data_IF_423562065372
#
_entry.id   IF_423562065372
#
_cell.length_a   1.000
_cell.length_b   1.000
_cell.length_c   1.000
_cell.angle_alpha   90.00
_cell.angle_beta   90.00
_cell.angle_gamma   90.00
#
_symmetry.space_group_name_H-M   'P 1'
#
loop_
_entity.id
_entity.type
_entity.pdbx_description
1 polymer ?
#
# COMPACT_ATOMS: atom_id res chain seq x y z
N UNK A 1 18.07 12.50 22.69
CA UNK A 1 18.15 12.81 21.85
C UNK A 1 16.94 12.14 20.92
N UNK A 2 16.22 12.71 20.68
CA UNK A 2 14.80 11.71 19.97
C UNK A 2 15.10 11.34 18.68
N UNK A 3 15.80 9.84 18.56
CA UNK A 3 16.13 9.50 16.59
C UNK A 3 14.92 9.73 16.15
N UNK A 4 14.77 10.61 15.02
CA UNK A 4 14.02 11.15 14.23
C UNK A 4 13.97 9.14 13.46
N UNK A 5 12.76 8.59 13.99
CA UNK A 5 12.40 7.56 13.31
C UNK A 5 12.43 7.32 11.72
N UNK A 6 12.71 6.59 10.80
CA UNK A 6 12.99 6.82 9.40
C UNK A 6 12.01 6.73 8.97
N UNK A 7 11.07 7.25 8.11
CA UNK A 7 9.91 6.16 7.56
C UNK A 7 10.61 5.24 6.51
N UNK A 8 9.32 4.65 6.03
CA UNK A 8 10.05 3.24 5.36
C UNK A 8 8.54 3.29 4.08
N UNK A 9 8.87 3.50 2.73
CA UNK A 9 8.44 3.43 1.42
C UNK A 9 8.38 1.80 1.28
N UNK A 10 7.19 1.21 1.28
CA UNK A 10 7.05 -0.25 0.65
C UNK A 10 6.28 -0.29 -0.94
N UNK A 11 6.83 -0.74 -1.56
CA UNK A 11 6.51 -0.88 -2.92
C UNK A 11 5.73 -2.42 -2.97
N UNK A 12 4.09 -1.87 -3.32
CA UNK A 12 2.91 -3.02 -3.21
C UNK A 12 2.74 -3.77 -4.89
N UNK A 13 2.77 -4.82 -5.05
CA UNK A 13 1.68 -5.34 -5.97
C UNK A 13 0.94 -5.53 -5.92
N UNK A 14 -0.45 -5.43 -6.66
CA UNK A 14 -1.92 -4.80 -6.92
C UNK A 14 -2.59 -6.47 -7.09
N UNK A 15 -1.86 -6.98 -8.22
CA UNK A 15 -2.46 -8.48 -8.87
C UNK A 15 -3.50 -7.57 -9.89
N UNK A 16 -4.09 -8.68 -10.62
CA UNK A 16 -5.06 -8.15 -12.02
C UNK A 16 -5.90 -7.63 -11.38
N UNK A 17 -6.52 -7.47 -10.31
CA UNK A 17 -7.81 -6.55 -9.56
C UNK A 17 -8.62 -7.40 -8.70
N UNK A 18 -9.15 -8.57 -8.45
CA UNK A 18 -9.67 -9.54 -8.10
C UNK A 18 -8.67 -9.75 -6.26
N UNK A 19 -8.82 -9.02 -5.55
CA UNK A 19 -8.58 -8.97 -3.89
C UNK A 19 -7.97 -10.67 -3.51
N UNK A 20 -8.23 -11.32 -3.48
CA UNK A 20 -8.33 -12.61 -3.54
C UNK A 20 -6.63 -13.41 -3.86
N UNK A 21 -6.18 -12.53 -4.69
CA UNK A 21 -4.98 -12.28 -5.80
C UNK A 21 -3.80 -11.93 -4.74
N UNK A 22 -4.18 -11.16 -3.96
CA UNK A 22 -3.03 -10.52 -3.08
C UNK A 22 -2.13 -11.24 -2.25
N UNK A 23 -0.93 -10.84 -2.33
CA UNK A 23 -0.17 -11.92 -1.58
C UNK A 23 -0.07 -11.55 0.50
N UNK A 24 -0.32 -12.56 1.17
CA UNK A 24 -0.15 -11.96 2.33
C UNK A 24 0.38 -11.06 2.68
N UNK A 25 1.95 -10.64 1.84
CA UNK A 25 2.76 -10.12 2.33
C UNK A 25 2.18 -8.27 1.97
N UNK A 26 1.38 -8.22 0.93
CA UNK A 26 0.68 -6.89 0.23
C UNK A 26 -0.03 -6.37 1.46
N UNK A 27 -1.07 -7.42 1.56
CA UNK A 27 -2.00 -7.71 2.79
C UNK A 27 -1.67 -6.61 3.81
N UNK A 28 -0.93 -7.43 4.73
CA UNK A 28 -0.37 -7.04 6.02
C UNK A 28 0.44 -5.41 5.80
N UNK A 29 1.45 -5.08 4.66
CA UNK A 29 2.12 -3.67 4.30
C UNK A 29 0.63 -2.71 4.34
N UNK A 30 -0.49 -3.22 3.58
CA UNK A 30 -1.05 -1.84 3.29
C UNK A 30 -2.31 -1.61 4.57
N UNK A 31 -1.83 -3.60 5.68
CA UNK A 31 -3.15 -2.87 6.65
C UNK A 31 -2.47 -1.69 8.03
N UNK A 32 -0.88 -2.52 7.97
CA UNK A 32 -0.12 -1.46 8.85
C UNK A 32 0.09 0.50 8.06
N UNK A 33 0.25 0.35 6.86
CA UNK A 33 0.52 1.80 6.18
C UNK A 33 0.04 2.88 6.58
N UNK A 34 0.42 3.72 7.71
CA UNK A 34 -0.21 5.23 8.13
C UNK A 34 -0.54 5.90 6.62
N UNK A 35 0.33 5.29 5.58
CA UNK A 35 -0.45 6.37 4.34
C UNK A 35 -0.57 5.21 2.84
N UNK A 36 -1.57 5.34 2.43
CA UNK A 36 -1.20 4.70 0.73
C UNK A 36 -1.79 5.56 -0.23
N UNK A 37 -0.68 5.45 -1.03
CA UNK A 37 -0.31 6.34 -2.28
C UNK A 37 -1.19 5.37 -3.61
N UNK A 38 -1.48 5.55 -4.67
CA UNK A 38 -2.08 4.57 -5.15
C UNK A 38 -2.61 5.69 -6.78
N UNK A 39 -2.25 4.56 -7.57
CA UNK A 39 -2.89 5.50 -9.16
C UNK A 39 -4.05 5.76 -9.04
N UNK A 40 -4.69 7.00 -8.95
CA UNK A 40 -6.30 7.40 -9.19
C UNK A 40 -6.13 8.06 -10.39
N UNK A 41 -6.70 6.86 -11.67
CA UNK A 41 -7.28 7.72 -12.76
C UNK A 41 -8.56 8.77 -12.99
N UNK A 42 -8.41 9.96 -13.19
CA UNK A 42 -9.37 10.50 -13.07
C UNK A 42 -11.05 9.89 -13.77
N UNK A 43 -11.75 10.66 -12.87
CA UNK A 43 -13.23 9.77 -13.27
C UNK A 43 -13.35 8.61 -12.85
N UNK A 44 -12.70 7.69 -12.18
CA UNK A 44 -12.73 7.02 -11.44
C UNK A 44 -12.68 6.51 -9.95
N UNK A 45 -13.82 6.36 -9.45
CA UNK A 45 -14.43 6.56 -7.84
C UNK A 45 -14.43 4.98 -7.32
N UNK A 46 -13.52 4.11 -7.95
CA UNK A 46 -13.20 2.59 -7.50
C UNK A 46 -12.23 2.73 -6.43
#
# INVERSE_FOLDING_TARGET
MNAIAKGRLVGVGTGPGNPELLTLRAVRALAEADVVAHFAKRGNNS
#
